data_IF_752197285096
#
_entry.id   IF_752197285096
#
_cell.length_a   1.000
_cell.length_b   1.000
_cell.length_c   1.000
_cell.angle_alpha   90.00
_cell.angle_beta   90.00
_cell.angle_gamma   90.00
#
_symmetry.space_group_name_H-M   'P 1'
#
loop_
_entity.id
_entity.type
_entity.pdbx_description
1 polymer ?
#
# COMPACT_ATOMS: atom_id res chain seq x y z
N UNK A 1 10.45 -9.48 -0.39
CA UNK A 1 11.65 -8.12 -0.78
C UNK A 1 12.18 -8.71 -1.96
N UNK A 2 12.97 -10.41 -2.70
CA UNK A 2 13.10 -10.13 -3.51
C UNK A 2 12.51 -9.92 -4.89
N UNK A 3 11.11 -10.84 -4.38
CA UNK A 3 9.88 -10.54 -5.53
C UNK A 3 9.64 -9.11 -6.22
N UNK A 4 9.71 -8.13 -5.38
CA UNK A 4 9.42 -6.77 -5.42
C UNK A 4 10.40 -6.16 -6.29
N UNK A 5 11.57 -6.07 -6.09
CA UNK A 5 12.62 -5.72 -7.28
C UNK A 5 12.77 -6.33 -8.42
N UNK A 6 12.81 -7.69 -8.53
CA UNK A 6 12.31 -8.39 -9.46
C UNK A 6 11.07 -8.24 -10.72
N UNK A 7 9.98 -7.28 -9.70
CA UNK A 7 9.16 -6.95 -10.42
C UNK A 7 9.21 -5.23 -10.94
N UNK A 8 9.89 -4.92 -10.30
CA UNK A 8 10.15 -3.06 -10.36
C UNK A 8 11.45 -3.85 -11.59
N UNK A 9 12.06 -4.44 -11.32
CA UNK A 9 13.39 -4.54 -12.40
C UNK A 9 12.37 -4.56 -13.84
N UNK A 10 11.65 -6.22 -13.88
CA UNK A 10 10.88 -6.11 -15.18
C UNK A 10 9.51 -4.43 -15.61
N UNK A 11 9.36 -3.76 -14.52
CA UNK A 11 8.50 -2.67 -14.93
C UNK A 11 8.83 -1.93 -13.62
N UNK A 12 9.22 -0.64 -13.94
CA UNK A 12 9.58 0.56 -12.53
C UNK A 12 8.74 1.21 -12.38
N UNK A 13 7.30 1.20 -13.47
CA UNK A 13 6.01 1.98 -13.27
C UNK A 13 5.09 0.96 -12.06
N UNK A 14 4.67 2.03 -10.75
CA UNK A 14 3.73 1.26 -10.24
C UNK A 14 2.10 2.46 -10.38
N UNK A 15 1.42 1.69 -10.46
CA UNK A 15 0.15 2.06 -10.46
C UNK A 15 -0.69 2.58 -9.47
N UNK A 16 -1.36 3.98 -9.39
CA UNK A 16 -2.01 4.50 -8.40
C UNK A 16 -2.90 4.64 -8.86
N UNK A 17 -3.80 3.35 -7.92
CA UNK A 17 -5.39 3.43 -8.31
C UNK A 17 -6.26 4.41 -7.11
N UNK A 18 -7.10 4.73 -7.53
CA UNK A 18 -8.39 5.85 -6.73
C UNK A 18 -9.60 5.17 -6.40
N UNK A 19 -9.47 4.39 -8.04
CA UNK A 19 -11.67 3.84 -8.41
C UNK A 19 -11.07 2.30 -9.39
N UNK A 20 -12.48 2.42 -9.40
CA UNK A 20 -12.53 0.87 -10.36
C UNK A 20 -12.48 0.66 -11.79
N UNK A 21 -12.01 1.74 -12.11
CA UNK A 21 -11.81 1.91 -13.72
C UNK A 21 -10.02 2.25 -14.09
N UNK A 22 -9.36 2.70 -12.78
CA UNK A 22 -7.81 2.86 -12.74
C UNK A 22 -8.01 1.67 -12.48
N UNK A 23 -8.03 0.59 -11.28
CA UNK A 23 -7.99 -0.99 -10.72
C UNK A 23 -8.45 -1.42 -12.41
N UNK A 24 -9.12 -1.66 -13.17
CA UNK A 24 -9.13 -2.10 -14.01
C UNK A 24 -7.99 -2.29 -15.84
N UNK A 25 -7.88 -0.66 -15.57
CA UNK A 25 -6.89 -0.20 -16.87
C UNK A 25 -5.47 -1.20 -16.11
N UNK A 26 -5.42 -0.98 -14.44
CA UNK A 26 -4.05 -1.47 -14.29
C UNK A 26 -3.24 -2.97 -14.35
N UNK A 27 -5.07 -3.41 -13.75
CA UNK A 27 -4.96 -4.75 -14.07
C UNK A 27 -4.77 -5.85 -15.54
N UNK A 28 -5.17 -4.60 -16.33
CA UNK A 28 -5.07 -5.04 -18.12
C UNK A 28 -3.39 -4.77 -18.86
N UNK A 29 -2.97 -3.98 -17.26
CA UNK A 29 -1.22 -3.42 -18.04
C UNK A 29 -0.23 -4.35 -17.99
N UNK A 30 1.15 -3.99 -18.02
CA UNK A 30 2.23 -4.70 -17.63
C UNK A 30 2.59 -4.34 -16.65
N UNK A 31 1.95 -3.39 -15.89
CA UNK A 31 2.55 -3.42 -14.23
C UNK A 31 2.66 -4.41 -13.41
N UNK A 32 3.36 -4.14 -12.73
CA UNK A 32 3.53 -5.75 -11.37
C UNK A 32 3.24 -5.81 -10.68
N UNK A 33 3.55 -3.58 -9.71
CA UNK A 33 2.78 -3.39 -8.54
C UNK A 33 2.25 -2.01 -8.41
N UNK A 34 0.69 -2.40 -7.92
CA UNK A 34 -0.05 -1.58 -7.63
C UNK A 34 -0.30 -0.71 -5.91
N UNK A 35 -0.17 0.72 -5.96
CA UNK A 35 -1.02 1.27 -4.72
C UNK A 35 -2.32 1.34 -4.50
N UNK A 36 -2.99 0.74 -4.15
CA UNK A 36 -4.59 1.34 -3.58
C UNK A 36 -4.21 2.61 -2.27
N UNK A 37 -4.51 3.78 -3.44
CA UNK A 37 -4.53 5.18 -2.86
C UNK A 37 -5.98 5.39 -1.79
N UNK A 38 -6.83 5.19 -2.54
CA UNK A 38 -8.21 5.26 -1.46
C UNK A 38 -9.11 3.54 -2.00
N UNK A 39 -9.65 3.74 -0.90
CA UNK A 39 -10.71 2.06 -0.47
C UNK A 39 -11.65 1.98 0.37
N UNK A 40 -12.57 2.08 0.61
CA UNK A 40 -13.40 1.50 1.67
C UNK A 40 -13.28 0.39 2.14
N UNK A 41 -13.77 0.08 3.73
CA UNK A 41 -14.10 -1.34 4.18
C UNK A 41 -14.66 -2.31 3.33
N UNK A 42 -15.28 -2.13 2.78
CA UNK A 42 -16.21 -2.92 1.77
C UNK A 42 -15.60 -2.86 0.41
N UNK A 43 -14.88 -2.41 0.03
CA UNK A 43 -14.43 -2.66 -1.33
C UNK A 43 -12.33 -3.13 -1.22
N UNK A 44 -12.28 -2.84 -0.01
CA UNK A 44 -10.58 -3.17 -0.16
C UNK A 44 -10.39 -4.39 -0.48
N UNK A 45 -10.54 -5.73 0.33
CA UNK A 45 -10.92 -7.24 0.37
C UNK A 45 -11.11 -7.91 -1.51
N UNK A 46 -12.08 -6.96 -2.05
CA UNK A 46 -12.13 -7.36 -3.31
C UNK A 46 -11.24 -7.22 -4.44
N UNK A 47 -10.17 -5.54 -4.20
CA UNK A 47 -9.65 -5.00 -4.81
C UNK A 47 -8.44 -5.76 -4.79
N UNK A 48 -7.87 -6.50 -3.39
CA UNK A 48 -6.99 -7.04 -3.45
C UNK A 48 -6.75 -8.44 -3.82
N UNK A 49 -8.02 -9.05 -3.63
CA UNK A 49 -8.09 -10.14 -5.05
C UNK A 49 -8.12 -9.77 -5.79
N UNK A 50 -8.61 -9.15 -6.55
CA UNK A 50 -8.46 -8.96 -7.84
C UNK A 50 -7.58 -8.70 -8.28
N UNK A 51 -6.29 -8.11 -7.57
CA UNK A 51 -5.04 -7.95 -7.87
C UNK A 51 -3.92 -9.16 -7.77
N UNK A 52 -4.50 -9.43 -6.76
CA UNK A 52 -3.53 -10.62 -6.33
C UNK A 52 -3.70 -12.11 -7.29
N UNK A 53 -5.20 -11.65 -7.88
CA UNK A 53 -5.69 -13.12 -8.90
C UNK A 53 -4.46 -12.61 -10.29
N UNK A 54 -4.27 -11.56 -9.93
CA UNK A 54 -3.10 -11.46 -11.56
C UNK A 54 -1.64 -11.58 -11.62
N UNK A 55 -1.16 -11.94 -10.01
CA UNK A 55 -0.41 -12.25 -9.50
C UNK A 55 0.61 -10.95 -9.06
N UNK A 56 0.27 -9.57 -9.20
CA UNK A 56 0.50 -8.57 -9.07
C UNK A 56 0.93 -7.93 -7.36
N UNK A 57 1.69 -7.62 -7.29
CA UNK A 57 2.28 -6.85 -5.87
C UNK A 57 0.89 -5.88 -5.27
N UNK A 58 0.87 -5.72 -4.32
CA UNK A 58 -0.39 -4.85 -3.98
C UNK A 58 0.22 -4.01 -2.69
N UNK A 59 0.07 -2.72 -2.13
CA UNK A 59 0.11 -2.20 -1.73
C UNK A 59 -0.98 -1.15 -1.13
N UNK A 60 -1.45 -1.41 0.32
CA UNK A 60 -2.52 -0.61 0.89
C UNK A 60 -2.28 0.93 1.09
N UNK A 61 -2.78 2.31 1.40
CA UNK A 61 -2.54 3.30 1.69
C UNK A 61 -3.76 2.96 3.17
N UNK A 62 -3.01 2.64 4.18
CA UNK A 62 -4.21 1.86 5.21
C UNK A 62 -4.75 3.41 6.04
N UNK A 63 -4.02 4.35 5.62
CA UNK A 63 -4.27 5.81 6.54
C UNK A 63 -5.52 6.53 5.63
N UNK A 64 -5.86 5.70 4.20
CA UNK A 64 -7.32 6.52 3.83
C UNK A 64 -7.93 5.20 2.78
N UNK A 65 -8.33 4.54 3.92
CA UNK A 65 -9.34 2.92 3.75
C UNK A 65 -10.15 3.95 4.67
N UNK A 66 -11.74 4.73 3.97
CA UNK A 66 -13.05 4.89 4.19
C UNK A 66 -13.51 3.51 5.28
N UNK A 67 -14.20 3.89 6.29
CA UNK A 67 -14.51 3.53 7.13
C UNK A 67 -13.40 2.59 8.10
N UNK A 68 -12.29 3.13 8.27
CA UNK A 68 -11.65 2.20 8.88
C UNK A 68 -10.16 3.16 9.46
N UNK A 69 -10.14 3.49 11.14
CA UNK A 69 -9.13 4.02 11.35
C UNK A 69 -7.59 3.15 11.09
N UNK A 70 -6.79 3.70 11.42
CA UNK A 70 -5.49 3.24 11.10
C UNK A 70 -4.75 2.93 12.18
N UNK A 71 -5.31 1.70 12.67
CA UNK A 71 -4.57 0.74 13.92
C UNK A 71 -4.13 -0.31 13.59
N UNK A 72 -3.44 -0.72 15.02
CA UNK A 72 -3.13 -1.52 14.71
C UNK A 72 -4.12 -3.46 15.05
N UNK A 73 -5.46 -3.32 15.54
CA UNK A 73 -6.40 -3.84 14.94
C UNK A 73 -6.71 -3.69 13.05
N UNK A 74 -6.72 -2.61 12.66
CA UNK A 74 -7.19 -2.66 11.62
C UNK A 74 -6.08 -3.36 10.47
N UNK A 75 -4.63 -3.11 10.78
CA UNK A 75 -3.93 -4.42 10.06
C UNK A 75 -3.95 -5.40 10.16
N UNK A 76 -4.06 -6.00 11.39
CA UNK A 76 -4.46 -7.09 11.94
C UNK A 76 -5.52 -8.15 11.08
N UNK A 77 -6.95 -7.05 10.96
CA UNK A 77 -8.04 -7.39 10.59
C UNK A 77 -7.54 -7.47 8.80
N UNK A 78 -6.89 -6.64 8.38
CA UNK A 78 -6.38 -6.76 7.04
C UNK A 78 -5.30 -7.77 6.53
N UNK A 79 -4.41 -8.37 7.35
CA UNK A 79 -3.00 -9.08 7.12
C UNK A 79 -4.10 -10.21 7.10
N UNK A 80 -5.26 -10.40 8.19
CA UNK A 80 -5.89 -11.85 7.94
C UNK A 80 -7.13 -12.25 7.32
N UNK A 81 -7.91 -11.20 6.73
CA UNK A 81 -8.36 -11.49 5.32
C UNK A 81 -8.30 -10.97 4.18
N UNK A 82 -6.86 -10.30 3.91
CA UNK A 82 -6.97 -10.29 2.47
C UNK A 82 -5.28 -10.65 2.39
N UNK A 83 -4.62 -10.79 1.15
CA UNK A 83 -3.35 -11.01 0.64
C UNK A 83 -2.41 -9.67 0.51
N UNK A 84 -2.76 -8.92 0.94
CA UNK A 84 -1.88 -7.56 0.91
C UNK A 84 -0.14 -7.65 0.97
N UNK A 85 0.55 -7.42 0.34
CA UNK A 85 2.04 -7.47 0.52
C UNK A 85 2.93 -6.29 1.35
N UNK A 86 2.13 -5.59 1.42
CA UNK A 86 2.56 -4.17 2.20
C UNK A 86 1.28 -3.61 2.63
N UNK A 87 2.31 -2.27 2.93
CA UNK A 87 1.22 -0.81 4.01
C UNK A 87 2.35 0.40 3.31
N UNK A 88 1.28 0.82 2.86
CA UNK A 88 1.60 2.77 2.97
C UNK A 88 1.21 3.17 3.96
N UNK A 89 1.84 4.30 4.88
CA UNK A 89 1.19 5.07 6.21
C UNK A 89 1.77 6.39 5.99
N UNK A 90 1.63 7.84 7.01
CA UNK A 90 2.49 8.64 6.98
C UNK A 90 3.01 8.40 8.56
N UNK A 91 2.30 7.62 9.09
CA UNK A 91 2.66 7.28 10.73
C UNK A 91 3.50 6.23 10.73
N UNK A 92 4.73 6.48 11.79
CA UNK A 92 5.89 5.75 11.88
C UNK A 92 5.41 5.09 12.44
N UNK A 93 4.53 4.68 13.60
CA UNK A 93 4.22 3.89 14.31
C UNK A 93 3.66 2.65 13.80
N UNK A 94 2.75 3.02 12.44
CA UNK A 94 1.77 1.91 11.97
C UNK A 94 2.91 1.29 11.01
N UNK A 95 3.90 1.79 10.57
CA UNK A 95 5.15 1.53 9.58
C UNK A 95 5.84 0.27 10.43
N UNK A 96 6.43 0.82 11.76
CA UNK A 96 6.74 -0.01 12.97
C UNK A 96 6.16 -0.94 13.30
N UNK A 97 4.88 -1.18 13.21
CA UNK A 97 3.67 -2.03 13.56
C UNK A 97 3.86 -3.33 12.68
N UNK A 98 3.44 -2.87 11.25
CA UNK A 98 3.67 -3.73 10.36
C UNK A 98 5.15 -5.05 9.77
N UNK A 99 5.93 -3.77 10.22
CA UNK A 99 7.61 -4.63 9.79
C UNK A 99 7.51 -5.93 11.25
N UNK A 100 7.07 -5.51 11.79
CA UNK A 100 6.62 -6.62 13.05
C UNK A 100 5.94 -7.80 12.68
N UNK A 101 4.87 -7.14 11.93
CA UNK A 101 3.95 -8.05 11.27
C UNK A 101 4.97 -9.19 9.80
N UNK A 102 5.73 -8.34 9.75
CA UNK A 102 6.72 -9.35 7.99
C UNK A 102 6.08 -8.86 7.20
N UNK A 103 5.03 -7.74 6.90
CA UNK A 103 4.60 -6.62 6.00
C UNK A 103 5.65 -6.19 4.97
N UNK A 104 5.80 -5.79 3.64
CA UNK A 104 6.43 -4.88 3.56
C UNK A 104 5.91 -3.23 3.82
N UNK A 105 6.39 -2.62 3.72
CA UNK A 105 6.04 -0.83 4.62
C UNK A 105 7.16 0.15 3.43
N UNK A 106 5.95 1.18 2.91
CA UNK A 106 6.48 2.36 2.97
C UNK A 106 6.13 3.85 3.72
N UNK A 107 7.12 4.14 4.26
CA UNK A 107 6.32 5.49 4.92
C UNK A 107 6.39 6.27 3.65
N UNK A 108 5.39 7.33 4.18
CA UNK A 108 4.93 8.51 3.19
C UNK A 108 5.34 9.52 3.74
N UNK A 109 6.39 10.45 3.00
CA UNK A 109 6.11 11.67 3.83
C UNK A 109 5.82 13.19 2.72
N UNK A 110 5.93 14.31 3.31
CA UNK A 110 5.10 15.45 2.31
C UNK A 110 5.91 16.25 2.43
N UNK A 111 6.70 16.54 1.41
CA UNK A 111 7.82 17.52 1.71
C UNK A 111 7.59 19.04 0.76
N UNK A 112 6.96 19.79 1.63
CA UNK A 112 6.31 20.90 1.76
C UNK A 112 7.28 21.95 1.52
N UNK A 113 8.13 22.36 2.75
CA UNK A 113 9.48 22.88 3.06
C UNK A 113 10.48 22.42 3.32
N UNK A 114 11.59 23.31 3.76
CA UNK A 114 12.80 22.73 4.73
C UNK A 114 12.55 22.35 5.99
N UNK A 115 11.32 23.08 6.49
CA UNK A 115 11.06 22.01 7.89
C UNK A 115 10.16 20.90 7.80
N UNK A 116 9.68 20.27 6.95
CA UNK A 116 8.80 19.00 6.91
C UNK A 116 10.11 18.33 5.85
N UNK A 117 11.01 18.53 5.65
CA UNK A 117 12.07 17.53 5.44
C UNK A 117 12.60 17.31 6.23
N UNK A 118 13.00 18.49 7.11
CA UNK A 118 14.03 18.08 8.39
C UNK A 118 13.43 17.20 9.59
N UNK A 119 12.01 17.32 9.58
CA UNK A 119 11.05 16.09 10.33
C UNK A 119 10.65 14.91 9.50
N UNK A 120 10.82 15.12 8.68
CA UNK A 120 10.76 13.42 7.41
C UNK A 120 12.23 12.99 7.76
N UNK A 121 13.27 13.45 8.07
CA UNK A 121 14.40 12.50 8.09
C UNK A 121 14.05 12.17 9.81
N UNK A 122 14.01 12.94 10.54
CA UNK A 122 14.02 12.36 11.87
C UNK A 122 13.19 11.65 12.25
N UNK A 123 11.73 11.26 11.14
CA UNK A 123 11.03 9.85 11.18
C UNK A 123 11.12 8.88 10.20
N UNK A 124 12.23 9.03 9.36
CA UNK A 124 12.30 7.69 8.80
C UNK A 124 13.12 6.53 9.17
#
# INVERSE_FOLDING_TARGET
KMELIEKLELNPIIAAIKDEKTLIDALNSEIEVIFILKSTILSIESMIEKIKSKGKIVFVHIDLIDGMSPTVSALNFLKKKTRLDGIISTKSAMIKEAKKQKLLTIQRFFILDSISYKNSLKHA
#
